data_IF_496771146783
#
_entry.id   IF_496771146783
#
_cell.length_a   1.000
_cell.length_b   1.000
_cell.length_c   1.000
_cell.angle_alpha   90.00
_cell.angle_beta   90.00
_cell.angle_gamma   90.00
#
_symmetry.space_group_name_H-M   'P 1'
#
loop_
_entity.id
_entity.type
_entity.pdbx_description
1 polymer ?
#
# COMPACT_ATOMS: atom_id res chain seq x y z
N UNK A 1 -26.71 -3.74 -16.18
CA UNK A 1 -25.46 -3.46 -15.41
C UNK A 1 -24.47 -3.00 -16.09
N UNK A 2 -24.01 -1.81 -16.54
CA UNK A 2 -23.39 -1.01 -17.06
C UNK A 2 -21.58 -1.98 -17.56
N UNK A 3 -21.81 -1.88 -19.14
CA UNK A 3 -20.35 -2.62 -20.14
C UNK A 3 -18.84 -2.03 -18.88
N UNK A 4 -19.19 -0.53 -18.13
CA UNK A 4 -18.10 -0.12 -17.32
C UNK A 4 -17.55 -1.08 -16.15
N UNK A 5 -18.95 -1.31 -14.84
CA UNK A 5 -19.13 -2.28 -14.22
C UNK A 5 -18.70 -3.87 -14.73
N UNK A 6 -18.42 -4.25 -15.42
CA UNK A 6 -18.38 -5.71 -15.96
C UNK A 6 -16.76 -5.55 -16.48
N UNK A 7 -16.23 -4.25 -17.07
CA UNK A 7 -14.77 -4.54 -16.87
C UNK A 7 -14.11 -4.08 -15.98
N UNK A 8 -14.77 -3.39 -14.93
CA UNK A 8 -14.09 -3.22 -13.15
C UNK A 8 -14.36 -4.44 -12.65
N UNK A 9 -15.27 -5.41 -12.92
CA UNK A 9 -15.65 -6.74 -12.25
C UNK A 9 -14.46 -8.09 -13.18
N UNK A 10 -14.40 -7.69 -14.37
CA UNK A 10 -13.80 -8.90 -15.05
C UNK A 10 -11.89 -8.67 -15.46
N UNK A 11 -12.17 -6.93 -15.36
CA UNK A 11 -10.47 -6.51 -15.85
C UNK A 11 -9.90 -6.62 -14.85
N UNK A 12 -10.07 -7.84 -13.37
CA UNK A 12 -9.14 -7.17 -12.30
C UNK A 12 -7.89 -7.49 -12.55
N UNK A 13 -6.76 -8.36 -12.75
CA UNK A 13 -5.51 -8.84 -12.81
C UNK A 13 -5.44 -7.52 -13.51
N UNK A 14 -5.13 -6.58 -14.86
CA UNK A 14 -5.12 -5.93 -15.69
C UNK A 14 -4.91 -4.43 -14.86
N UNK A 15 -5.84 -3.64 -13.77
CA UNK A 15 -6.26 -3.18 -13.06
C UNK A 15 -5.37 -2.84 -11.66
N UNK A 16 -5.38 -4.32 -10.91
CA UNK A 16 -4.62 -4.76 -10.12
C UNK A 16 -3.07 -4.45 -9.67
N UNK A 17 -2.71 -4.88 -11.51
CA UNK A 17 -1.47 -4.00 -11.81
C UNK A 17 -1.24 -3.28 -12.00
N UNK A 18 -2.07 -2.38 -12.78
CA UNK A 18 -2.13 -0.96 -12.79
C UNK A 18 -1.54 -0.03 -11.79
N UNK A 19 -2.52 -0.33 -10.74
CA UNK A 19 -2.52 0.00 -9.31
C UNK A 19 -1.56 -0.31 -8.60
N UNK A 20 -1.14 -1.33 -8.80
CA UNK A 20 0.78 -2.10 -7.76
C UNK A 20 2.05 -1.33 -8.54
N UNK A 21 1.99 -1.45 -9.47
CA UNK A 21 2.62 -0.19 -10.29
C UNK A 21 2.66 0.83 -10.05
N UNK A 22 1.24 1.94 -10.18
CA UNK A 22 1.58 3.30 -9.49
C UNK A 22 1.86 3.60 -8.09
N UNK A 23 1.55 2.27 -7.09
CA UNK A 23 2.04 2.25 -5.65
C UNK A 23 3.47 1.99 -5.53
N UNK A 24 3.89 1.14 -6.67
CA UNK A 24 5.30 1.09 -6.20
C UNK A 24 6.31 2.45 -7.00
N UNK A 25 5.96 3.41 -8.00
CA UNK A 25 6.38 4.46 -8.51
C UNK A 25 6.45 5.14 -6.95
N UNK A 26 5.13 5.70 -6.56
CA UNK A 26 4.34 6.76 -5.37
C UNK A 26 5.89 5.73 -4.28
N UNK A 27 5.81 4.58 -3.94
CA UNK A 27 6.42 3.88 -2.86
C UNK A 27 8.65 4.69 -3.22
N UNK A 28 9.19 4.47 -4.83
CA UNK A 28 10.10 4.94 -5.23
C UNK A 28 10.21 6.59 -4.84
N UNK A 29 9.51 6.92 -5.07
CA UNK A 29 9.75 8.54 -5.41
C UNK A 29 9.73 9.24 -3.73
N UNK A 30 8.92 8.62 -2.78
CA UNK A 30 8.90 8.62 -1.55
C UNK A 30 10.19 8.43 -1.14
N UNK A 31 11.35 7.10 -1.57
CA UNK A 31 12.12 6.85 -0.84
C UNK A 31 13.36 7.43 -1.56
N UNK A 32 13.29 8.14 -2.40
CA UNK A 32 13.99 9.17 -3.66
C UNK A 32 14.14 10.78 -2.75
N UNK A 33 13.01 11.14 -2.41
CA UNK A 33 12.66 12.00 -1.57
C UNK A 33 13.66 12.07 -0.57
N UNK A 34 12.88 11.37 0.64
CA UNK A 34 13.67 10.91 1.73
C UNK A 34 15.15 11.15 1.96
N UNK A 35 15.80 9.98 0.87
CA UNK A 35 16.98 10.48 0.46
C UNK A 35 18.04 11.49 0.44
N UNK A 36 17.10 12.25 -0.53
CA UNK A 36 17.41 13.33 -0.79
C UNK A 36 17.76 14.70 0.08
N UNK A 37 16.70 14.87 0.86
CA UNK A 37 16.42 15.72 1.98
C UNK A 37 16.96 15.71 3.34
N UNK A 38 16.90 14.16 3.83
CA UNK A 38 17.22 13.25 4.99
C UNK A 38 16.62 13.96 6.05
N UNK A 39 15.45 13.95 5.75
CA UNK A 39 14.03 14.63 6.44
C UNK A 39 13.30 13.58 7.26
N UNK A 40 13.37 13.64 8.67
CA UNK A 40 12.30 12.47 9.21
C UNK A 40 10.91 12.47 8.76
N UNK A 41 10.41 13.94 8.09
CA UNK A 41 9.35 13.17 7.56
C UNK A 41 8.97 12.59 6.13
N UNK A 42 10.13 13.29 5.15
CA UNK A 42 10.24 12.40 3.97
C UNK A 42 10.66 10.56 4.89
N UNK A 43 11.14 10.41 5.43
CA UNK A 43 11.55 8.92 5.87
C UNK A 43 10.33 8.57 6.15
N UNK A 44 9.40 9.16 7.28
CA UNK A 44 7.73 8.84 7.21
C UNK A 44 7.21 8.36 6.46
N UNK A 45 7.12 9.34 5.23
CA UNK A 45 6.57 9.31 3.93
C UNK A 45 6.69 8.22 3.48
N UNK A 46 8.32 7.56 3.04
CA UNK A 46 8.46 6.26 2.32
C UNK A 46 7.97 5.35 3.12
N UNK A 47 8.32 4.93 4.64
CA UNK A 47 8.14 3.80 5.31
C UNK A 47 6.51 3.84 4.91
N UNK A 48 5.38 4.61 4.86
CA UNK A 48 3.86 4.89 4.81
C UNK A 48 3.56 4.18 3.27
N UNK A 49 4.51 4.78 2.16
CA UNK A 49 4.08 4.36 1.19
C UNK A 49 4.26 2.73 0.63
N UNK A 50 5.75 2.67 1.33
CA UNK A 50 6.28 1.04 1.08
C UNK A 50 4.60 -0.03 1.91
N UNK A 51 4.39 0.80 3.13
CA UNK A 51 3.03 -0.19 3.87
C UNK A 51 2.01 -0.20 2.74
N UNK A 52 1.99 0.30 1.95
CA UNK A 52 0.53 1.14 1.24
C UNK A 52 0.61 -0.29 0.07
N UNK A 53 2.00 0.21 -0.51
CA UNK A 53 2.13 -1.04 -1.61
C UNK A 53 2.17 -2.67 -1.36
N UNK A 54 2.76 -3.08 0.05
CA UNK A 54 2.87 -4.03 0.69
C UNK A 54 1.28 -4.20 0.59
N UNK A 55 0.89 -3.76 1.33
CA UNK A 55 -0.99 -4.29 1.69
C UNK A 55 -1.27 -4.38 0.41
N UNK A 56 -1.08 -3.46 -0.82
CA UNK A 56 -2.07 -4.41 -2.05
C UNK A 56 -1.38 -5.39 -2.37
N UNK A 57 -0.18 -5.03 -2.81
CA UNK A 57 0.10 -6.71 -3.03
C UNK A 57 0.02 -8.36 -2.48
N UNK A 58 0.08 -7.63 -1.08
CA UNK A 58 -0.87 -9.31 -0.34
C UNK A 58 -2.54 -8.93 -0.83
N UNK A 59 -3.31 -8.21 -1.23
CA UNK A 59 -4.61 -8.07 -1.19
C UNK A 59 -4.37 -8.72 -2.95
N UNK A 60 -3.80 -8.21 -3.95
CA UNK A 60 -3.59 -9.20 -5.30
C UNK A 60 -3.40 -10.91 -5.44
N UNK A 61 -1.89 -10.62 -4.49
CA UNK A 61 -1.41 -11.61 -5.00
C UNK A 61 -1.97 -13.03 -3.74
N UNK A 62 -2.70 -12.62 -2.80
CA UNK A 62 -3.44 -13.93 -2.50
C UNK A 62 -3.80 -15.10 -3.04
N UNK A 63 -5.22 -14.71 -3.93
CA UNK A 63 -5.97 -15.15 -4.25
C UNK A 63 -5.52 -16.56 -4.90
N UNK A 64 -4.01 -15.95 -5.90
CA UNK A 64 -3.38 -16.73 -6.19
C UNK A 64 -1.95 -17.45 -6.09
N UNK A 65 -1.69 -17.02 -4.21
CA UNK A 65 -0.70 -17.79 -3.79
C UNK A 65 -1.64 -18.96 -2.55
N UNK A 66 -2.64 -18.42 -2.03
CA UNK A 66 -3.12 -19.05 -0.79
C UNK A 66 -4.90 -18.80 -1.38
N UNK A 67 -5.15 -20.31 -2.55
CA UNK A 67 -6.77 -20.30 -2.69
C UNK A 67 -7.25 -20.47 -0.94
N UNK A 68 -8.97 -20.07 -1.14
CA UNK A 68 -9.90 -19.93 0.11
C UNK A 68 -9.80 -21.53 0.88
N UNK A 69 -9.43 -22.31 0.02
CA UNK A 69 -10.32 -23.95 0.84
C UNK A 69 -8.01 -23.91 1.30
N UNK A 70 -7.17 -23.68 1.05
CA UNK A 70 -5.88 -23.33 1.66
C UNK A 70 -5.97 -22.93 3.07
N UNK A 71 -6.69 -21.73 2.60
CA UNK A 71 -6.65 -20.37 3.49
C UNK A 71 -7.37 -21.11 5.18
N UNK A 72 -8.68 -21.79 4.62
CA UNK A 72 -9.19 -22.47 5.59
C UNK A 72 -8.88 -23.30 6.53
N UNK A 73 -7.45 -23.91 5.43
CA UNK A 73 -7.02 -25.18 6.11
C UNK A 73 -5.98 -24.42 7.32
N UNK A 74 -5.43 -23.58 7.18
CA UNK A 74 -4.71 -22.90 7.89
C UNK A 74 -5.04 -22.65 9.22
N UNK A 75 -6.22 -22.56 9.14
CA UNK A 75 -7.27 -22.40 10.58
C UNK A 75 -7.40 -20.73 10.90
N UNK A 76 -8.28 -20.51 12.20
CA UNK A 76 -8.83 -19.16 12.44
C UNK A 76 -8.32 -18.01 12.44
N UNK A 77 -6.52 -18.37 13.08
CA UNK A 77 -5.47 -17.20 12.96
C UNK A 77 -5.23 -16.59 11.93
N UNK A 78 -5.13 -17.90 11.04
CA UNK A 78 -4.34 -17.38 9.35
C UNK A 78 -5.46 -16.48 8.87
N UNK A 79 -6.74 -17.06 8.71
CA UNK A 79 -7.92 -16.05 8.49
C UNK A 79 -8.30 -14.70 8.82
N UNK A 80 -7.93 -14.53 10.29
CA UNK A 80 -7.66 -13.33 10.62
C UNK A 80 -6.74 -12.59 10.60
N UNK A 81 -5.23 -12.91 10.52
CA UNK A 81 -4.31 -12.46 9.56
C UNK A 81 -4.18 -11.56 8.12
N UNK A 82 -4.64 -12.80 7.51
CA UNK A 82 -4.96 -12.39 6.09
C UNK A 82 -5.95 -11.24 6.06
N UNK A 83 -6.76 -11.09 6.91
CA UNK A 83 -8.18 -9.83 6.61
C UNK A 83 -7.77 -8.72 7.55
N UNK A 84 -6.65 -8.74 8.56
CA UNK A 84 -6.16 -8.03 9.27
C UNK A 84 -4.95 -7.27 9.07
N UNK A 85 -3.46 -7.74 8.29
CA UNK A 85 -2.78 -7.43 8.00
C UNK A 85 -2.72 -6.30 6.36
N UNK A 86 -3.25 -6.50 6.00
CA UNK A 86 -3.65 -5.84 4.50
C UNK A 86 -4.33 -4.53 5.05
N UNK A 87 -5.44 -4.40 5.58
CA UNK A 87 -6.20 -3.85 6.38
C UNK A 87 -5.35 -2.57 7.13
N UNK A 88 -4.15 -2.73 7.83
CA UNK A 88 -3.46 -2.36 8.68
C UNK A 88 -2.40 -1.52 8.27
N UNK A 89 -1.90 -2.58 7.39
CA UNK A 89 -0.97 -1.87 6.03
C UNK A 89 -1.23 -0.28 5.58
N UNK A 90 -2.58 -1.00 4.95
CA UNK A 90 -2.93 0.12 4.03
C UNK A 90 -3.53 1.57 4.62
N UNK A 91 -3.91 1.33 6.23
CA UNK A 91 -4.36 2.08 7.34
C UNK A 91 -3.56 3.00 7.64
N UNK A 92 -2.52 2.05 8.65
CA UNK A 92 -0.98 2.89 8.85
C UNK A 92 -0.07 3.32 7.68
N UNK A 93 -0.19 2.97 6.68
CA UNK A 93 0.62 3.37 5.84
C UNK A 93 0.06 4.74 5.40
N UNK A 94 -1.28 4.84 4.78
CA UNK A 94 -1.94 6.01 4.56
C UNK A 94 -1.80 6.93 5.72
N UNK A 95 -1.91 6.46 6.81
CA UNK A 95 -1.35 7.75 7.98
C UNK A 95 -0.13 8.25 8.05
N UNK A 96 1.26 7.31 7.89
CA UNK A 96 2.61 7.95 7.54
C UNK A 96 2.29 8.21 6.58
N UNK A 97 2.13 8.22 5.16
CA UNK A 97 2.04 9.33 3.79
C UNK A 97 1.52 10.43 4.29
N UNK A 98 0.81 10.99 4.73
CA UNK A 98 0.10 11.91 5.61
C UNK A 98 0.69 12.98 6.12
N UNK A 99 1.15 11.80 7.45
CA UNK A 99 2.18 12.66 8.37
C UNK A 99 3.64 13.05 8.06
N UNK A 100 3.88 12.10 7.39
CA UNK A 100 5.37 11.98 6.33
C UNK A 100 5.31 13.23 6.14
N UNK A 101 4.24 13.38 4.75
CA UNK A 101 4.09 15.23 3.88
C UNK A 101 3.97 16.41 4.97
N UNK A 102 2.83 16.27 5.91
CA UNK A 102 2.72 17.49 6.64
C UNK A 102 4.24 17.79 7.48
N UNK A 103 4.87 16.57 8.26
CA UNK A 103 6.30 16.63 8.71
C UNK A 103 7.32 17.03 7.77
N UNK A 104 7.50 16.80 6.46
CA UNK A 104 8.32 17.07 5.36
C UNK A 104 8.30 18.74 5.13
N UNK A 105 7.16 19.24 4.99
CA UNK A 105 6.42 20.37 4.99
C UNK A 105 7.23 21.42 5.82
N UNK A 106 6.75 21.04 6.93
CA UNK A 106 7.22 21.61 8.62
C UNK A 106 8.60 21.53 8.22
N UNK A 107 9.43 20.60 8.56
CA UNK A 107 10.91 20.75 8.39
C UNK A 107 11.29 21.87 7.45
N UNK A 108 10.62 21.74 5.89
CA UNK A 108 11.24 22.55 4.87
C UNK A 108 10.90 24.45 5.16
N UNK A 109 10.20 24.39 6.42
CA UNK A 109 9.84 26.06 6.67
C UNK A 109 10.46 25.73 7.74
N UNK A 110 11.01 25.41 8.73
CA UNK A 110 11.77 25.55 9.82
C UNK A 110 13.63 25.58 9.02
N UNK A 111 13.53 25.48 8.18
CA UNK A 111 14.99 25.28 7.47
C UNK A 111 15.04 26.71 6.72
N UNK A 112 14.35 27.60 6.47
CA UNK A 112 14.37 28.70 5.86
C UNK A 112 14.05 30.03 6.64
#
# INVERSE_FOLDING_TARGET
MTAFLEFLVQGTLMIDMAGVLGLAMLAMAAIRLARREHSWGGNMMAYGAVAILLGRVILVATPYVLPPMTLASLGPVAVSAHIAIPSILLSFGLAGVVWGLWGHARWLQDER
#
